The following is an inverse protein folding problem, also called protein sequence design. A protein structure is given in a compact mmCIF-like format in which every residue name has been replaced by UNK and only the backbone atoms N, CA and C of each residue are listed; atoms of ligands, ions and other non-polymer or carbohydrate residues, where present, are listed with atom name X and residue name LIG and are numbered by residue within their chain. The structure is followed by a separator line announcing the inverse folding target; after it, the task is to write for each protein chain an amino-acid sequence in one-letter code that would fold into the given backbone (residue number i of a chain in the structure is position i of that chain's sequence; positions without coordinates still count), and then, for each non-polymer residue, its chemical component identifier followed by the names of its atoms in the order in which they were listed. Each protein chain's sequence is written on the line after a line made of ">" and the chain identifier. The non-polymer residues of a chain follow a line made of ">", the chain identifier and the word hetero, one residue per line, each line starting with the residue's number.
data_IF_102575662065
#
_entry.id   IF_102575662065
#
_cell.length_a   1.000
_cell.length_b   1.000
_cell.length_c   1.000
_cell.angle_alpha   90.00
_cell.angle_beta   90.00
_cell.angle_gamma   90.00
#
_symmetry.space_group_name_H-M   'P 1'
#
loop_
_entity.id
_entity.type
_entity.pdbx_description
1 polymer ?
#
# COMPACT_ATOMS: atom_id res chain seq x y z
N UNK A 1 -5.84 10.75 5.31
CA UNK A 1 -4.50 11.78 4.58
C UNK A 1 -3.82 10.47 4.18
N UNK A 2 -3.09 10.01 3.33
CA UNK A 2 -2.31 9.32 3.04
C UNK A 2 -0.81 9.36 4.05
N UNK A 3 -0.41 8.03 4.68
CA UNK A 3 0.63 8.02 5.02
C UNK A 3 2.40 7.61 4.22
N UNK A 4 3.02 8.26 3.23
CA UNK A 4 3.91 7.69 2.39
C UNK A 4 4.95 7.60 3.17
N UNK A 5 5.49 6.13 2.80
CA UNK A 5 6.88 5.51 2.82
C UNK A 5 7.54 5.38 1.81
N UNK A 6 8.87 6.26 1.41
CA UNK A 6 9.94 6.02 0.24
C UNK A 6 10.73 4.61 0.37
N UNK A 7 10.55 3.11 0.01
CA UNK A 7 11.21 2.61 -0.16
C UNK A 7 12.40 2.57 -1.23
N UNK A 8 13.23 1.85 -1.18
CA UNK A 8 14.50 1.91 -2.58
C UNK A 8 14.16 1.82 -4.09
N UNK A 9 12.74 0.99 -3.78
CA UNK A 9 12.14 0.41 -5.25
C UNK A 9 11.31 1.47 -5.34
N UNK A 10 10.29 1.11 -4.77
CA UNK A 10 8.68 1.53 -4.98
C UNK A 10 8.41 2.46 -3.76
N UNK A 11 7.08 3.73 -4.21
CA UNK A 11 6.78 4.37 -3.15
C UNK A 11 5.48 4.05 -2.78
N UNK A 12 5.16 4.11 -1.11
CA UNK A 12 4.02 3.34 -0.80
C UNK A 12 2.96 4.88 0.02
N UNK A 13 2.25 4.22 -0.24
CA UNK A 13 0.67 5.17 0.67
C UNK A 13 -0.38 4.30 1.53
N UNK A 14 0.26 4.13 2.79
CA UNK A 14 -0.76 3.57 3.63
C UNK A 14 -2.01 3.98 3.78
N UNK A 15 -3.30 2.98 4.08
CA UNK A 15 -4.47 3.45 4.06
C UNK A 15 -4.83 2.97 5.24
N UNK A 16 -5.65 3.36 6.06
CA UNK A 16 -6.34 3.00 7.62
C UNK A 16 -6.45 1.68 7.77
N UNK A 17 -6.03 0.55 8.27
CA UNK A 17 -6.04 -0.64 9.06
C UNK A 17 -4.65 -1.15 8.46
N UNK A 18 -3.67 -0.52 7.27
CA UNK A 18 -2.42 -0.98 7.34
C UNK A 18 -1.81 -1.04 8.73
N UNK A 19 -0.75 -2.11 8.87
CA UNK A 19 -0.18 -1.71 10.31
C UNK A 19 1.10 -0.53 10.36
N UNK A 20 1.19 -0.23 9.28
CA UNK A 20 1.86 1.25 9.59
C UNK A 20 1.35 2.36 9.05
N UNK A 21 0.22 2.40 8.96
CA UNK A 21 -1.01 3.83 8.62
C UNK A 21 -0.68 4.37 10.30
N UNK A 22 -0.07 5.46 10.77
CA UNK A 22 -0.06 6.40 11.96
C UNK A 22 -1.42 6.10 12.22
N UNK A 23 -1.82 6.21 13.62
CA UNK A 23 -3.01 5.96 14.63
C UNK A 23 -3.65 7.80 14.46
N UNK A 24 -2.27 8.66 14.42
CA UNK A 24 -3.06 10.08 14.17
C UNK A 24 -2.70 10.56 12.47
N UNK A 25 -3.60 10.32 11.46
CA UNK A 25 -3.35 10.58 10.15
C UNK A 25 -2.61 12.16 10.21
N UNK A 26 -2.83 13.01 11.05
CA UNK A 26 -1.95 13.80 10.98
C UNK A 26 -0.50 14.17 11.30
N UNK A 27 -0.57 12.71 12.21
CA UNK A 27 1.37 13.18 12.14
C UNK A 27 2.39 12.53 11.07
N UNK A 28 2.39 12.50 9.85
CA UNK A 28 2.46 11.89 8.49
C UNK A 28 2.59 13.26 7.67
N UNK A 29 3.06 14.01 7.95
CA UNK A 29 3.14 15.12 7.20
C UNK A 29 4.03 15.24 5.95
N UNK A 30 5.18 14.30 5.73
CA UNK A 30 6.37 14.14 5.33
C UNK A 30 6.52 12.55 4.78
N UNK A 31 7.12 12.46 3.43
CA UNK A 31 7.09 11.41 3.36
C UNK A 31 8.21 10.26 4.17
N UNK A 32 8.47 9.16 4.85
CA UNK A 32 9.75 8.61 5.14
C UNK A 32 10.39 7.80 4.56
N UNK A 33 11.55 7.84 4.58
CA UNK A 33 12.48 7.34 3.86
C UNK A 33 13.41 5.96 4.44
N UNK A 34 12.83 4.83 3.54
CA UNK A 34 13.42 3.13 4.36
C UNK A 34 14.52 3.17 3.10
N UNK A 35 15.44 2.31 4.22
CA UNK A 35 16.35 2.31 3.37
C UNK A 35 16.05 0.06 3.41
N UNK A 36 15.02 -0.22 2.76
CA UNK A 36 14.69 -1.39 2.23
C UNK A 36 14.00 -1.04 1.18
N UNK A 37 13.64 -2.55 0.52
CA UNK A 37 12.47 -2.82 -0.47
C UNK A 37 11.01 -2.44 -0.24
N UNK A 38 10.22 -2.40 -1.06
CA UNK A 38 8.60 -3.07 -0.70
C UNK A 38 8.47 -4.13 -0.64
N UNK A 39 9.06 -5.04 -1.13
CA UNK A 39 8.78 -6.47 -0.90
C UNK A 39 9.36 -6.95 0.98
N UNK A 40 10.61 -6.44 1.49
CA UNK A 40 10.85 -6.49 3.12
C UNK A 40 10.17 -5.40 3.60
N UNK A 41 9.45 -4.20 3.28
CA UNK A 41 8.68 -3.45 4.27
C UNK A 41 7.13 -4.16 4.09
N UNK A 42 6.31 -5.04 3.08
CA UNK A 42 5.81 -5.66 3.16
C UNK A 42 6.05 -7.13 4.01
N UNK A 43 6.78 -7.48 3.83
CA UNK A 43 7.36 -8.73 5.42
C UNK A 43 7.38 -8.18 6.67
N UNK A 44 7.44 -7.38 6.98
CA UNK A 44 7.34 -6.81 8.55
C UNK A 44 6.03 -6.58 9.11
N UNK A 45 4.96 -6.48 7.75
CA UNK A 45 3.20 -5.94 8.51
C UNK A 45 2.51 -7.61 8.41
N UNK A 46 1.44 -7.41 8.61
CA UNK A 46 0.31 -8.49 8.60
C UNK A 46 -0.43 -7.71 8.28
N UNK A 47 -1.41 -7.01 8.48
CA UNK A 47 -2.40 -6.10 8.14
C UNK A 47 -2.03 -5.01 7.13
N UNK A 48 -2.34 -5.32 5.47
CA UNK A 48 -2.43 -4.56 4.71
C UNK A 48 -3.10 -3.83 3.69
N UNK A 49 -3.33 -2.73 3.82
CA UNK A 49 -4.40 -1.64 2.88
C UNK A 49 -3.25 -0.57 2.72
N UNK A 50 -2.37 -1.14 1.05
CA UNK A 50 -1.54 0.20 0.77
C UNK A 50 -1.75 0.97 -0.56
N UNK A 51 -1.68 1.73 -1.22
CA UNK A 51 -1.74 1.57 -2.73
C UNK A 51 0.19 2.21 -2.86
N UNK A 52 0.66 1.19 -3.64
CA UNK A 52 2.13 1.09 -4.05
C UNK A 52 2.11 1.71 -5.31
N UNK A 53 2.91 2.96 -5.64
CA UNK A 53 3.33 3.15 -6.67
C UNK A 53 5.15 2.63 -7.27
N UNK A 54 4.93 1.88 -8.47
CA UNK A 54 5.89 1.05 -9.22
C UNK A 54 6.61 2.19 -10.16
N UNK A 55 5.91 2.78 -11.19
CA UNK A 55 6.41 3.94 -11.50
C UNK A 55 5.09 5.06 -12.09
N UNK A 56 5.51 6.40 -12.94
CA UNK A 56 4.53 6.97 -13.20
C UNK A 56 3.07 6.58 -13.20
N UNK A 57 2.78 5.12 -14.30
CA UNK A 57 1.84 4.87 -14.90
C UNK A 57 1.22 3.21 -14.43
N UNK A 58 1.86 2.91 -13.29
CA UNK A 58 1.43 1.72 -12.78
C UNK A 58 1.96 1.85 -11.31
N UNK A 59 0.47 1.37 -10.97
CA UNK A 59 0.18 1.58 -9.53
C UNK A 59 -0.67 0.09 -8.84
N UNK A 60 -0.74 -0.30 -7.39
CA UNK A 60 -1.66 -1.47 -7.09
C UNK A 60 -2.30 -1.17 -5.80
N UNK A 61 -3.46 -1.48 -5.68
CA UNK A 61 -3.92 -1.49 -4.85
C UNK A 61 -3.87 -2.33 -3.94
N UNK A 62 -3.18 -2.97 -2.68
CA UNK A 62 -3.33 -3.75 -1.68
C UNK A 62 -4.03 -4.03 -0.77
N UNK A 63 -5.15 -5.02 -0.35
CA UNK A 63 -5.84 -5.03 0.99
C UNK A 63 -5.86 -6.62 1.17
N UNK A 64 -5.29 -6.42 2.50
CA UNK A 64 -5.45 -8.35 2.79
C UNK A 64 -6.27 -8.46 3.98
N UNK A 65 -6.97 -7.02 4.19
CA UNK A 65 -8.13 -7.06 5.53
C UNK A 65 -9.13 -7.46 4.78
N UNK A 66 -10.17 -8.26 5.61
CA UNK A 66 -11.47 -9.09 5.11
C UNK A 66 -12.45 -7.49 5.41
N UNK A 67 -13.20 -7.48 4.39
CA UNK A 67 -14.22 -6.41 4.53
C UNK A 67 -14.84 -6.68 6.19
N UNK A 68 -15.65 -5.58 6.69
CA UNK A 68 -16.29 -5.94 7.74
C UNK A 68 -17.46 -6.65 7.74
N UNK A 69 -18.17 -6.47 6.56
CA UNK A 69 -19.44 -6.78 5.87
C UNK A 69 -19.50 -7.90 4.62
N UNK A 70 -18.38 -7.97 4.21
CA UNK A 70 -18.31 -8.90 2.94
C UNK A 70 -18.99 -8.23 1.95
N UNK A 71 -18.64 -6.49 1.78
CA UNK A 71 -19.44 -6.00 0.77
C UNK A 71 -18.33 -5.81 -0.62
N UNK A 72 -17.11 -5.38 -0.21
CA UNK A 72 -16.19 -4.78 -1.13
C UNK A 72 -14.86 -5.28 -1.16
N UNK A 73 -14.38 -6.35 -1.39
CA UNK A 73 -13.04 -6.48 -1.86
C UNK A 73 -11.98 -5.86 -2.64
N UNK A 74 -11.06 -4.83 -2.87
CA UNK A 74 -10.87 -4.54 -3.69
C UNK A 74 -9.90 -5.26 -5.17
N UNK A 75 -10.94 -5.32 -6.08
CA UNK A 75 -10.65 -6.61 -7.06
C UNK A 75 -9.20 -6.95 -7.17
N UNK A 76 -8.60 -7.40 -6.74
CA UNK A 76 -7.09 -8.16 -7.40
C UNK A 76 -7.04 -8.72 -8.90
N UNK A 77 -7.55 -7.59 -9.87
CA UNK A 77 -7.43 -7.78 -11.78
C UNK A 77 -5.93 -7.56 -11.66
N UNK A 78 -5.19 -8.09 -11.85
CA UNK A 78 -4.02 -8.10 -12.65
C UNK A 78 -4.53 -8.12 -13.81
N UNK A 79 -4.32 -6.61 -14.38
CA UNK A 79 -4.49 -6.30 -15.88
C UNK A 79 -3.72 -7.48 -16.40
N UNK A 80 -4.68 -8.49 -17.06
CA UNK A 80 -4.07 -9.78 -17.60
C UNK A 80 -3.87 -8.99 -19.32
N UNK A 81 -2.77 -8.34 -19.39
CA UNK A 81 -1.97 -8.14 -20.84
C UNK A 81 -1.70 -9.12 -21.65
N UNK A 82 -2.75 -10.48 -21.36
CA UNK A 82 -3.13 -11.44 -22.48
C UNK A 82 -3.91 -10.97 -23.54
N UNK A 83 -3.74 -10.19 -24.68
CA UNK A 83 -4.58 -9.66 -25.24
C UNK A 83 -4.49 -8.41 -25.74
N UNK A 84 -3.37 -7.72 -26.19
CA UNK A 84 -3.78 -6.82 -27.02
C UNK A 84 -2.55 -6.40 -28.06
#
# INVERSE_FOLDING_TARGET
>A
MLAYFRCTDYLVGTLPGDDCYPENHLDHKETVQLSCTDKEFKAKTKNIHRITYYDMYELAVTCNIKPIDGHLSPVLNILDNSKL
#
